data_IF_053847190548
#
_entry.id   IF_053847190548
#
_cell.length_a   1.000
_cell.length_b   1.000
_cell.length_c   1.000
_cell.angle_alpha   90.00
_cell.angle_beta   90.00
_cell.angle_gamma   90.00
#
_symmetry.space_group_name_H-M   'P 1'
#
loop_
_entity.id
_entity.type
_entity.pdbx_description
1 polymer ?
#
# COMPACT_ATOMS: atom_id res chain seq x y z
N UNK A 1 5.71 19.52 -20.54
CA UNK A 1 4.12 20.55 -20.12
C UNK A 1 3.99 20.10 -18.77
N UNK A 2 3.49 20.86 -17.78
CA UNK A 2 3.50 21.45 -16.75
C UNK A 2 2.35 20.94 -16.21
N UNK A 3 2.03 19.57 -15.53
CA UNK A 3 0.76 19.11 -14.94
C UNK A 3 0.44 18.95 -13.69
N UNK A 4 -0.64 19.95 -13.49
CA UNK A 4 -0.94 20.18 -11.54
C UNK A 4 -2.16 19.45 -11.54
N UNK A 5 -1.17 18.27 -10.27
CA UNK A 5 -2.34 17.50 -10.17
C UNK A 5 -2.63 17.59 -9.10
N UNK A 6 -4.14 17.50 -8.12
CA UNK A 6 -4.43 17.63 -6.63
C UNK A 6 -4.79 16.32 -6.59
N UNK A 7 -4.35 16.25 -5.34
CA UNK A 7 -4.80 14.53 -4.44
C UNK A 7 -5.58 15.26 -2.90
N UNK A 8 -6.66 14.43 -2.48
CA UNK A 8 -7.22 14.77 -1.59
C UNK A 8 -7.66 13.49 -1.24
N UNK A 9 -7.83 13.63 -0.08
CA UNK A 9 -8.08 11.86 1.15
C UNK A 9 -9.90 11.96 1.16
N UNK A 10 -10.82 11.15 1.09
CA UNK A 10 -12.10 10.70 1.94
C UNK A 10 -12.04 10.40 3.49
N UNK A 11 -10.46 10.41 3.95
CA UNK A 11 -10.34 9.28 5.35
C UNK A 11 -9.97 10.91 6.60
N UNK A 12 -9.20 12.09 5.55
CA UNK A 12 -9.00 13.51 5.98
C UNK A 12 -9.51 14.47 5.09
N UNK A 13 -10.59 14.98 6.25
CA UNK A 13 -10.96 16.17 5.15
C UNK A 13 -10.04 17.25 5.23
N UNK A 14 -9.16 17.21 5.80
CA UNK A 14 -8.69 18.79 5.85
C UNK A 14 -7.53 18.45 4.59
N UNK A 15 -7.10 17.14 4.77
CA UNK A 15 -5.97 16.81 3.53
C UNK A 15 -6.05 17.47 2.19
N UNK A 16 -5.22 18.28 1.97
CA UNK A 16 -5.28 18.77 0.53
C UNK A 16 -3.43 18.71 -0.33
N UNK A 17 -3.29 18.01 -0.92
CA UNK A 17 -2.05 17.74 -1.77
C UNK A 17 -2.17 18.31 -3.18
N UNK A 18 -1.79 19.35 -3.48
CA UNK A 18 -0.92 19.87 -5.21
C UNK A 18 0.20 19.64 -5.51
N UNK A 19 0.03 19.16 -6.57
CA UNK A 19 1.76 18.74 -7.32
C UNK A 19 1.84 19.23 -8.20
N UNK A 20 3.09 19.43 -8.82
CA UNK A 20 3.06 20.45 -10.37
C UNK A 20 4.51 18.72 -10.85
N UNK A 21 3.97 18.31 -11.76
CA UNK A 21 5.26 17.27 -12.27
C UNK A 21 4.81 17.65 -14.04
N UNK A 22 5.99 17.41 -14.56
CA UNK A 22 5.90 17.49 -16.09
C UNK A 22 5.03 15.96 -16.69
N UNK A 23 4.69 16.53 -17.30
CA UNK A 23 3.74 15.13 -18.92
C UNK A 23 4.90 14.10 -19.22
N UNK A 24 6.36 14.73 -19.35
CA UNK A 24 7.06 13.44 -20.01
C UNK A 24 7.74 12.26 -18.68
N UNK A 25 7.12 12.64 -17.44
CA UNK A 25 7.73 12.12 -16.56
C UNK A 25 6.55 10.77 -16.37
N UNK A 26 7.28 9.63 -15.88
CA UNK A 26 6.21 8.41 -15.20
C UNK A 26 5.55 8.50 -14.06
N UNK A 27 4.70 7.50 -14.24
CA UNK A 27 3.88 7.26 -13.02
C UNK A 27 5.15 6.68 -11.66
N UNK A 28 5.83 6.26 -12.39
CA UNK A 28 6.83 5.65 -10.96
C UNK A 28 7.64 7.18 -10.18
N UNK A 29 7.80 7.99 -11.02
CA UNK A 29 8.18 9.09 -10.47
C UNK A 29 7.48 9.82 -10.17
N UNK A 30 6.19 9.82 -10.15
CA UNK A 30 4.98 10.03 -9.24
C UNK A 30 4.60 9.63 -7.85
N UNK A 31 5.02 8.38 -8.10
CA UNK A 31 4.50 7.38 -7.14
C UNK A 31 5.59 7.80 -5.91
N UNK A 32 7.17 7.64 -6.56
CA UNK A 32 8.22 7.75 -5.43
C UNK A 32 8.03 9.09 -4.94
N UNK A 33 7.52 10.26 -5.51
CA UNK A 33 7.91 11.76 -4.89
C UNK A 33 6.47 11.84 -4.18
N UNK A 34 4.81 11.02 -4.20
CA UNK A 34 4.01 10.75 -3.19
C UNK A 34 4.42 10.21 -2.04
N UNK A 35 5.18 9.33 -2.37
CA UNK A 35 5.30 8.22 -1.18
C UNK A 35 6.66 9.40 -0.15
N UNK A 36 7.67 9.63 -0.84
CA UNK A 36 8.34 10.54 -0.32
C UNK A 36 7.91 12.18 0.48
N UNK A 37 6.74 12.95 0.08
CA UNK A 37 5.88 13.64 0.63
C UNK A 37 5.20 13.19 1.42
N UNK A 38 4.79 12.19 1.55
CA UNK A 38 3.57 11.87 2.59
C UNK A 38 4.17 10.73 3.43
N UNK A 39 5.77 10.54 3.51
CA UNK A 39 6.11 9.61 4.35
C UNK A 39 5.51 8.28 4.69
N UNK A 40 5.35 7.76 3.30
CA UNK A 40 4.93 6.44 2.67
C UNK A 40 6.40 5.70 2.80
N UNK A 41 6.09 4.03 2.64
CA UNK A 41 7.25 3.58 3.11
C UNK A 41 7.10 2.59 1.53
N UNK A 42 8.07 2.78 0.99
CA UNK A 42 8.42 2.65 -0.59
C UNK A 42 7.90 0.73 -0.99
N UNK A 43 8.35 -0.18 0.06
CA UNK A 43 8.60 -0.90 0.57
C UNK A 43 6.97 -2.32 -0.20
N UNK A 44 6.08 -1.17 0.13
CA UNK A 44 4.63 -1.18 -0.05
C UNK A 44 4.09 -1.14 -1.66
N UNK A 45 3.24 -2.19 -2.07
CA UNK A 45 2.73 -1.90 -3.08
C UNK A 45 1.41 -1.27 -3.11
N UNK A 46 1.29 -0.09 -4.37
CA UNK A 46 0.73 1.13 -4.67
C UNK A 46 0.29 1.25 -5.85
N UNK A 47 -0.39 0.98 -6.69
CA UNK A 47 -1.31 1.21 -7.60
C UNK A 47 -1.92 2.70 -8.31
N UNK A 48 -1.87 3.16 -9.48
CA UNK A 48 -3.04 4.08 -10.11
C UNK A 48 -3.85 3.63 -10.88
N UNK A 49 -5.23 3.99 -10.60
CA UNK A 49 -6.39 3.71 -11.88
C UNK A 49 -6.51 4.79 -12.23
N UNK A 50 -6.86 5.29 -13.75
CA UNK A 50 -7.23 5.76 -14.36
C UNK A 50 -8.66 5.41 -14.13
N UNK A 51 -9.69 6.49 -14.56
CA UNK A 51 -11.16 6.64 -13.98
C UNK A 51 -11.54 7.10 -15.26
N UNK A 52 -13.30 7.50 -15.64
CA UNK A 52 -13.43 7.92 -15.88
C UNK A 52 -14.33 9.23 -15.19
N UNK A 53 -15.40 9.82 -15.55
CA UNK A 53 -15.90 11.16 -14.83
C UNK A 53 -16.93 10.11 -13.58
N UNK A 54 -17.08 9.04 -13.07
CA UNK A 54 -18.27 8.31 -12.50
C UNK A 54 -17.02 7.74 -11.30
N UNK A 55 -15.82 8.02 -11.52
CA UNK A 55 -14.81 6.95 -10.88
C UNK A 55 -15.04 5.55 -11.25
N UNK A 56 -15.05 5.12 -11.85
CA UNK A 56 -14.98 3.98 -12.36
C UNK A 56 -13.43 3.66 -12.72
N UNK A 57 -12.93 2.21 -12.39
CA UNK A 57 -11.57 2.30 -12.64
C UNK A 57 -11.54 1.57 -14.36
N UNK A 58 -11.09 1.69 -14.84
CA UNK A 58 -10.57 1.68 -16.42
C UNK A 58 -9.44 1.12 -16.46
N UNK A 59 -8.92 1.49 -16.22
CA UNK A 59 -7.13 1.34 -16.48
C UNK A 59 -6.64 0.96 -15.35
N UNK A 60 -5.46 -0.12 -15.22
CA UNK A 60 -4.73 -0.27 -13.46
C UNK A 60 -2.70 -0.17 -14.36
N UNK A 61 -2.39 1.16 -13.27
CA UNK A 61 -0.90 1.40 -13.32
C UNK A 61 -0.47 0.17 -12.43
N UNK A 62 0.13 -0.13 -12.33
CA UNK A 62 1.52 -1.40 -11.27
C UNK A 62 2.48 -0.73 -11.48
N UNK A 63 3.63 -1.05 -10.41
CA UNK A 63 4.66 -0.77 -9.84
C UNK A 63 5.57 -2.01 -10.44
N UNK A 64 5.26 -3.10 -10.65
CA UNK A 64 5.68 -4.54 -10.81
C UNK A 64 4.36 -5.60 -11.57
N UNK A 65 4.82 -6.03 -12.44
CA UNK A 65 4.07 -7.15 -13.62
C UNK A 65 4.13 -8.46 -12.49
N UNK A 66 2.63 -8.62 -12.21
CA UNK A 66 1.87 -9.55 -11.44
C UNK A 66 1.69 -10.51 -12.12
N UNK A 67 1.72 -10.54 -13.97
CA UNK A 67 1.81 -11.84 -14.51
C UNK A 67 0.26 -11.42 -15.32
N UNK A 68 0.08 -12.44 -16.26
CA UNK A 68 -1.05 -13.02 -17.44
C UNK A 68 -2.74 -13.01 -16.32
N UNK A 69 -2.39 -12.90 -15.21
CA UNK A 69 -4.25 -12.93 -14.76
C UNK A 69 -4.36 -11.86 -14.15
N UNK A 70 -4.37 -10.29 -14.48
CA UNK A 70 -4.83 -9.40 -14.31
C UNK A 70 -4.77 -8.17 -15.02
N UNK A 71 -6.05 -8.49 -16.10
CA UNK A 71 -6.51 -7.30 -17.16
C UNK A 71 -5.52 -6.68 -18.13
N UNK A 72 -5.93 -5.46 -18.81
CA UNK A 72 -4.83 -4.45 -18.67
C UNK A 72 -4.20 -3.90 -18.28
N UNK A 73 -3.16 -4.30 -17.44
CA UNK A 73 -2.25 -3.70 -16.77
C UNK A 73 -0.95 -2.92 -17.32
N UNK A 74 -0.84 -1.88 -16.89
CA UNK A 74 0.38 -1.40 -17.21
C UNK A 74 1.42 -0.85 -16.08
N UNK A 75 2.94 -0.66 -16.83
CA UNK A 75 3.99 -0.81 -15.84
C UNK A 75 4.18 0.52 -15.60
N UNK A 76 4.00 1.22 -13.93
CA UNK A 76 4.33 2.25 -13.58
C UNK A 76 5.83 3.21 -14.63
N UNK A 77 6.72 2.53 -14.79
CA UNK A 77 7.70 2.35 -15.13
C UNK A 77 7.99 3.11 -16.48
N UNK A 78 7.05 2.36 -17.46
CA UNK A 78 6.77 2.64 -18.66
C UNK A 78 5.61 3.10 -19.49
N UNK A 79 4.65 3.93 -18.14
CA UNK A 79 4.09 4.69 -18.56
C UNK A 79 4.40 6.34 -18.29
N UNK A 80 3.97 7.08 -19.49
CA UNK A 80 4.40 8.45 -18.79
C UNK A 80 3.12 8.90 -18.59
N UNK A 81 2.93 10.35 -17.55
CA UNK A 81 1.69 11.19 -17.31
C UNK A 81 0.97 11.63 -18.68
N UNK A 82 1.80 11.60 -19.37
CA UNK A 82 1.00 12.61 -20.86
C UNK A 82 0.56 11.04 -21.50
N UNK A 83 0.97 10.23 -21.31
CA UNK A 83 0.28 9.15 -22.32
C UNK A 83 -1.29 8.46 -21.65
N UNK A 84 -1.48 9.06 -20.51
CA UNK A 84 -2.65 8.76 -19.66
C UNK A 84 -3.46 9.79 -19.25
N UNK A 85 -2.92 10.55 -19.39
CA UNK A 85 -3.76 11.88 -18.78
C UNK A 85 -3.81 12.90 -20.13
N UNK A 86 -4.58 12.57 -20.80
CA UNK A 86 -4.90 13.76 -21.71
C UNK A 86 -5.31 15.16 -21.73
N UNK A 87 -6.34 15.20 -20.68
CA UNK A 87 -7.38 16.10 -20.38
C UNK A 87 -7.50 16.99 -19.34
N UNK A 88 -7.41 18.49 -19.17
CA UNK A 88 -7.73 18.68 -18.17
C UNK A 88 -9.07 18.02 -17.17
N UNK A 89 -9.20 17.60 -16.02
CA UNK A 89 -10.28 17.19 -15.26
C UNK A 89 -9.70 15.70 -14.89
N UNK A 90 -9.40 15.48 -15.70
CA UNK A 90 -9.48 13.71 -15.68
C UNK A 90 -9.19 13.49 -14.22
N UNK A 91 -10.40 12.35 -13.95
CA UNK A 91 -9.94 11.82 -12.58
C UNK A 91 -8.81 10.65 -12.62
N UNK A 92 -8.21 10.08 -11.41
CA UNK A 92 -7.50 8.94 -11.32
C UNK A 92 -7.19 8.76 -9.34
N UNK A 93 -6.92 7.56 -9.66
CA UNK A 93 -7.21 7.17 -8.20
C UNK A 93 -5.81 6.90 -7.77
N UNK A 94 -4.96 7.29 -6.64
CA UNK A 94 -3.85 6.65 -6.43
C UNK A 94 -4.00 5.88 -5.01
N UNK A 95 -4.06 4.32 -4.93
CA UNK A 95 -4.11 3.34 -4.00
C UNK A 95 -3.00 2.84 -3.34
N UNK A 96 -2.62 3.44 -1.97
CA UNK A 96 -1.22 3.22 -1.20
C UNK A 96 -1.47 2.26 -0.29
N UNK A 97 -2.92 1.71 0.06
CA UNK A 97 -3.01 0.13 0.33
C UNK A 97 -4.07 -0.58 0.00
N UNK A 98 -3.42 -1.66 -0.63
CA UNK A 98 -4.60 -2.37 -1.48
C UNK A 98 -5.32 -3.18 -0.30
N UNK A 99 -4.72 -3.17 0.66
CA UNK A 99 -5.71 -4.51 1.09
C UNK A 99 -6.33 -3.87 2.39
N UNK A 100 -6.08 -2.61 2.82
CA UNK A 100 -7.34 -1.69 2.91
C UNK A 100 -8.24 -0.57 1.93
N UNK A 101 -8.13 -0.79 1.07
CA UNK A 101 -8.72 -0.12 -0.11
C UNK A 101 -8.35 1.60 0.17
N UNK A 102 -7.27 2.02 0.63
CA UNK A 102 -7.10 3.49 0.74
C UNK A 102 -6.72 4.06 -0.15
N UNK A 103 -7.27 5.08 -0.55
CA UNK A 103 -6.68 5.73 -1.48
C UNK A 103 -6.75 7.16 -1.47
N UNK A 104 -5.94 7.88 -2.66
CA UNK A 104 -6.20 9.68 -2.60
C UNK A 104 -6.77 9.49 -3.76
N UNK A 105 -7.69 10.52 -3.87
CA UNK A 105 -8.34 11.07 -5.21
C UNK A 105 -7.91 11.83 -5.93
N UNK A 106 -7.21 11.55 -7.00
CA UNK A 106 -6.63 13.01 -7.66
C UNK A 106 -7.29 13.18 -9.07
N UNK A 107 -7.01 14.45 -9.58
CA UNK A 107 -7.51 15.03 -10.17
C UNK A 107 -6.30 16.09 -11.20
N UNK A 108 -6.12 16.12 -12.76
CA UNK A 108 -5.53 16.78 -13.36
C UNK A 108 -6.46 17.97 -13.24
N UNK A 109 -5.53 18.50 -12.44
CA UNK A 109 -6.83 20.67 -12.59
C UNK A 109 -6.13 21.67 -13.65
N UNK A 110 -4.82 21.39 -13.82
CA UNK A 110 -4.31 22.11 -15.02
C UNK A 110 -3.47 21.57 -15.68
N UNK A 111 -2.71 21.62 -16.76
CA UNK A 111 -1.89 21.76 -17.73
C UNK A 111 -1.49 23.01 -18.24
N UNK A 112 -0.13 23.46 -17.79
CA UNK A 112 0.70 24.58 -18.46
C UNK A 112 2.16 24.35 -19.28
N UNK A 113 1.79 25.26 -20.41
CA UNK A 113 3.19 25.32 -21.03
C UNK A 113 4.71 25.40 -20.01
N UNK A 114 5.47 24.56 -20.56
CA UNK A 114 6.70 24.44 -19.45
C UNK A 114 7.26 23.32 -19.49
N UNK A 115 8.97 23.37 -18.86
CA UNK A 115 9.45 22.07 -18.58
C UNK A 115 9.90 22.04 -17.11
N UNK A 116 9.45 20.71 -16.23
CA UNK A 116 10.18 20.96 -15.06
C UNK A 116 10.94 19.83 -14.40
N UNK A 117 12.14 19.71 -13.83
CA UNK A 117 13.56 19.08 -13.97
C UNK A 117 12.81 18.30 -12.49
N UNK A 118 11.96 18.45 -12.12
CA UNK A 118 11.71 17.64 -10.72
C UNK A 118 10.20 17.89 -9.99
N UNK A 119 9.86 16.81 -10.00
CA UNK A 119 8.31 17.55 -9.19
C UNK A 119 8.72 18.10 -7.85
N UNK A 120 7.64 18.82 -8.20
CA UNK A 120 7.16 19.99 -7.01
C UNK A 120 6.11 20.09 -6.14
N UNK A 121 6.21 19.69 -4.51
CA UNK A 121 4.89 19.95 -3.74
C UNK A 121 4.21 21.48 -4.02
N UNK A 122 3.12 21.98 -4.75
CA UNK A 122 3.00 23.42 -4.62
C UNK A 122 2.23 23.65 -3.18
N UNK A 123 1.14 22.68 -2.75
CA UNK A 123 0.25 22.82 -1.78
C UNK A 123 0.48 21.66 -1.06
N UNK A 124 0.51 21.47 0.07
CA UNK A 124 0.41 20.31 1.53
C UNK A 124 -0.08 21.11 2.77
N UNK A 125 -1.60 20.69 2.55
CA UNK A 125 -2.01 21.31 3.74
C UNK A 125 -2.85 20.19 4.35
N UNK A 126 -2.98 20.56 5.81
CA UNK A 126 -3.89 19.17 6.54
C UNK A 126 -2.82 18.18 7.05
N UNK A 127 -3.38 16.75 7.93
CA UNK A 127 -2.59 15.74 8.03
C UNK A 127 -2.81 14.91 7.14
N UNK A 128 -1.92 14.11 6.35
CA UNK A 128 -1.57 12.95 5.29
C UNK A 128 -2.28 11.92 6.26
N UNK A 129 -2.92 11.13 5.04
CA UNK A 129 -3.53 9.61 5.77
C UNK A 129 -2.52 8.83 5.93
N UNK A 130 -2.34 8.07 7.37
CA UNK A 130 -1.78 7.32 7.85
C UNK A 130 -1.71 6.41 6.56
N UNK A 131 -0.18 5.34 6.45
CA UNK A 131 -0.31 4.97 5.43
C UNK A 131 -0.59 2.79 5.78
N UNK A 132 -0.28 2.94 7.47
CA UNK A 132 -0.96 2.02 8.07
C UNK A 132 -1.63 2.23 8.75
N UNK A 133 -3.09 1.92 9.04
CA UNK A 133 -3.73 1.31 10.73
C UNK A 133 -2.89 0.99 11.35
N UNK A 134 -2.22 1.15 12.38
CA UNK A 134 -1.31 0.10 13.16
C UNK A 134 -2.60 -1.06 13.80
N UNK A 135 -2.74 -1.72 13.22
CA UNK A 135 -3.65 -3.00 13.76
C UNK A 135 -2.86 -3.26 14.75
N UNK A 136 -2.81 -2.48 16.22
CA UNK A 136 -2.23 -2.46 17.54
C UNK A 136 -1.40 -3.93 17.59
N UNK A 137 -0.27 -4.35 16.88
CA UNK A 137 0.34 -5.05 17.66
C UNK A 137 0.88 -4.41 19.11
N UNK A 138 0.16 -4.85 20.42
CA UNK A 138 0.67 -4.50 21.53
C UNK A 138 2.23 -4.21 21.80
N UNK A 139 2.82 -3.08 21.66
CA UNK A 139 3.91 -2.74 22.33
C UNK A 139 3.74 -3.24 23.95
N UNK A 140 3.44 -3.79 24.62
CA UNK A 140 3.30 -4.85 25.41
C UNK A 140 4.11 -5.70 25.56
N UNK A 141 4.41 -6.24 24.27
CA UNK A 141 5.42 -7.87 24.45
C UNK A 141 6.89 -7.32 23.95
N UNK A 142 7.40 -5.92 24.24
CA UNK A 142 9.10 -5.34 24.71
C UNK A 142 9.17 -6.24 25.45
N UNK A 143 10.64 -7.20 25.10
CA UNK A 143 11.12 -7.92 25.91
C UNK A 143 11.31 -7.32 27.31
N UNK A 144 11.27 -6.06 27.35
CA UNK A 144 11.74 -5.57 28.54
C UNK A 144 10.46 -5.53 29.42
N UNK A 145 9.37 -5.68 28.92
CA UNK A 145 7.84 -6.17 29.96
C UNK A 145 8.14 -7.77 30.27
N UNK A 146 8.80 -8.85 29.36
CA UNK A 146 8.77 -10.07 30.10
C UNK A 146 9.64 -10.31 30.94
N UNK A 147 10.05 -9.60 31.17
CA UNK A 147 11.23 -9.44 32.41
C UNK A 147 10.86 -8.73 33.50
N UNK A 148 10.21 -7.45 33.33
CA UNK A 148 9.72 -7.23 34.48
C UNK A 148 8.51 -8.01 35.49
N UNK A 149 7.75 -8.97 34.85
CA UNK A 149 6.45 -10.12 35.79
C UNK A 149 7.59 -11.21 35.93
N UNK A 150 8.59 -10.80 37.00
CA UNK A 150 9.03 -11.62 37.96
C UNK A 150 8.08 -11.89 39.55
N UNK A 151 7.09 -12.62 38.74
CA UNK A 151 6.34 -12.93 39.44
C UNK A 151 6.01 -14.48 39.66
N UNK A 152 7.22 -15.11 39.84
CA UNK A 152 7.21 -16.72 39.81
C UNK A 152 6.65 -16.92 41.17
N UNK A 153 5.73 -17.02 41.58
CA UNK A 153 5.09 -17.60 42.77
C UNK A 153 5.39 -19.10 42.70
N UNK A 154 6.13 -19.34 42.90
CA UNK A 154 6.75 -21.10 43.20
C UNK A 154 5.92 -21.61 44.00
N UNK A 155 4.38 -21.94 43.35
CA UNK A 155 3.82 -23.77 44.58
C UNK A 155 2.74 -24.16 43.43
N UNK A 156 2.89 -25.24 43.21
CA UNK A 156 1.92 -26.31 43.57
C UNK A 156 2.65 -27.64 42.27
N UNK A 157 3.53 -28.58 43.19
CA UNK A 157 3.68 -29.62 42.98
C UNK A 157 2.50 -30.53 42.96
N UNK A 158 2.46 -31.91 42.43
CA UNK A 158 1.71 -33.32 42.08
C UNK A 158 1.08 -33.14 40.82
N UNK A 159 1.70 -33.91 39.47
CA UNK A 159 1.92 -35.58 39.95
C UNK A 159 2.32 -36.50 39.05
N UNK A 160 3.48 -37.17 39.64
CA UNK A 160 4.18 -38.28 38.76
C UNK A 160 3.16 -39.09 37.91
N UNK A 161 3.14 -39.33 36.39
CA UNK A 161 3.79 -40.79 36.06
C UNK A 161 3.62 -40.67 34.77
N UNK A 162 4.93 -40.59 33.99
CA UNK A 162 5.20 -40.75 32.42
C UNK A 162 5.75 -42.27 32.36
N UNK A 163 4.84 -43.21 32.27
CA UNK A 163 4.83 -44.82 32.13
C UNK A 163 5.78 -45.08 30.42
N UNK A 164 7.01 -44.71 30.57
CA UNK A 164 7.68 -45.14 29.43
C UNK A 164 7.79 -46.50 29.68
N UNK A 165 7.87 -47.11 27.75
CA UNK A 165 7.59 -48.81 27.65
C UNK A 165 6.28 -49.61 27.38
N UNK A 166 6.12 -49.84 26.38
CA UNK A 166 6.21 -50.91 25.73
C UNK A 166 4.76 -51.04 24.55
N UNK A 167 5.72 -51.35 23.05
CA UNK A 167 5.46 -52.71 22.22
C UNK A 167 3.77 -52.19 21.56
N UNK A 168 3.89 -52.35 20.56
CA UNK A 168 4.11 -53.26 19.24
C UNK A 168 3.99 -53.06 18.10
N UNK A 169 3.77 -52.82 16.77
CA UNK A 169 3.18 -53.17 15.52
C UNK A 169 2.47 -53.85 15.64
N UNK A 170 1.35 -53.99 15.02
CA UNK A 170 0.49 -54.71 13.52
C UNK A 170 -0.51 -54.19 12.68
N UNK A 171 -0.17 -54.63 11.98
CA UNK A 171 -1.54 -54.70 10.77
C UNK A 171 -2.72 -53.15 10.00
N UNK A 172 -2.16 -53.28 9.05
CA UNK A 172 -3.18 -52.60 7.62
C UNK A 172 -2.87 -53.67 6.70
N UNK A 173 -2.93 -54.91 6.32
CA UNK A 173 -3.08 -55.17 4.99
C UNK A 173 -4.74 -55.41 4.98
N UNK A 174 -5.41 -54.81 3.59
CA UNK A 174 -6.58 -55.01 3.37
C UNK A 174 -6.68 -53.97 2.21
N UNK A 175 -6.07 -54.44 0.54
CA UNK A 175 -5.81 -55.31 -0.48
C UNK A 175 -7.91 -54.87 -1.16
N UNK A 176 -7.62 -55.06 -2.41
CA UNK A 176 -8.01 -55.14 -3.48
C UNK A 176 -7.98 -54.21 -4.61
N UNK A 177 -7.64 -55.27 -6.11
CA UNK A 177 -8.00 -55.32 -7.58
C UNK A 177 -7.96 -54.12 -8.76
#
# INVERSE_FOLDING_TARGET
MIYHIRAISNESDDFLFDIAIDGDFTFLELNDFIQEKLDYDPSHLSSFFITDDEWNKEIEVVPIDMGEGAGDSLLMEKSTLASLLTDVKQRFIYVFDLFNERILFMELAQIDEGELKNPVCTKLVGTPPIQFKDNGFDDDLSLENILDNDDFDDDNEYSDDVDFDSYSDDNFEDDFY
#
